data_IF_796662024539
#
_entry.id   IF_796662024539
#
_cell.length_a   1.000
_cell.length_b   1.000
_cell.length_c   1.000
_cell.angle_alpha   90.00
_cell.angle_beta   90.00
_cell.angle_gamma   90.00
#
_symmetry.space_group_name_H-M   'P 1'
#
loop_
_entity.id
_entity.type
_entity.pdbx_description
1 polymer ?
#
# COMPACT_ATOMS: atom_id res chain seq x y z
N UNK A 1 -9.25 -25.03 -21.23
CA UNK A 1 -9.68 -24.72 -20.34
C UNK A 1 -10.28 -23.06 -20.12
N UNK A 2 -11.65 -23.36 -20.16
CA UNK A 2 -12.34 -21.88 -20.05
C UNK A 2 -12.07 -21.40 -18.44
N UNK A 3 -11.30 -20.45 -18.89
CA UNK A 3 -11.04 -19.81 -16.82
C UNK A 3 -12.79 -19.52 -16.76
N UNK A 4 -13.43 -19.82 -15.81
CA UNK A 4 -13.96 -19.49 -14.98
C UNK A 4 -14.16 -17.87 -14.43
N UNK A 5 -14.30 -16.78 -14.91
CA UNK A 5 -13.66 -15.28 -14.61
C UNK A 5 -14.04 -14.92 -13.01
N UNK A 6 -12.81 -15.03 -12.30
CA UNK A 6 -13.67 -14.85 -11.38
C UNK A 6 -13.56 -13.27 -10.90
N UNK A 7 -14.87 -12.47 -11.06
CA UNK A 7 -15.33 -11.40 -10.99
C UNK A 7 -15.20 -11.18 -9.03
N UNK A 8 -14.58 -10.20 -8.63
CA UNK A 8 -14.39 -9.80 -7.13
C UNK A 8 -14.99 -8.32 -7.51
N UNK A 9 -15.24 -8.29 -6.30
CA UNK A 9 -16.80 -7.15 -5.94
C UNK A 9 -16.07 -5.71 -5.89
N UNK A 10 -15.04 -5.79 -5.45
CA UNK A 10 -14.17 -4.64 -5.42
C UNK A 10 -12.61 -4.96 -4.99
N UNK A 11 -11.92 -3.48 -5.08
CA UNK A 11 -10.50 -3.66 -5.56
C UNK A 11 -9.66 -4.06 -4.18
N UNK A 12 -10.86 -3.98 -3.03
CA UNK A 12 -10.16 -4.26 -1.64
C UNK A 12 -10.35 -5.94 -1.56
N UNK A 13 -11.11 -6.81 -2.06
CA UNK A 13 -11.22 -8.27 -2.14
C UNK A 13 -10.53 -8.66 -3.22
N UNK A 14 -9.32 -7.67 -3.48
CA UNK A 14 -8.09 -8.15 -4.82
C UNK A 14 -7.08 -8.19 -3.78
N UNK A 15 -6.85 -7.88 -2.73
CA UNK A 15 -5.99 -7.50 -1.51
C UNK A 15 -5.58 -9.17 -1.32
N UNK A 16 -4.16 -9.63 -1.12
CA UNK A 16 -3.96 -10.63 -0.65
C UNK A 16 -4.13 -11.80 -1.59
N UNK A 17 -4.12 -13.03 -0.77
CA UNK A 17 -3.67 -14.42 -1.57
C UNK A 17 -2.66 -14.33 -3.11
N UNK A 18 -1.48 -13.93 -2.57
CA UNK A 18 -0.97 -13.48 -3.53
C UNK A 18 -0.48 -14.61 -3.95
N UNK A 19 0.31 -14.78 -5.58
CA UNK A 19 1.02 -16.39 -6.21
C UNK A 19 1.86 -16.21 -5.48
N UNK A 20 2.70 -17.24 -5.27
CA UNK A 20 3.90 -18.29 -5.06
C UNK A 20 4.23 -18.57 -6.03
N UNK A 21 5.72 -18.30 -6.74
CA UNK A 21 6.83 -18.81 -7.85
C UNK A 21 7.80 -19.40 -7.14
N UNK A 22 8.22 -20.70 -7.70
CA UNK A 22 9.08 -20.99 -7.52
C UNK A 22 10.59 -20.83 -8.36
N UNK A 23 11.23 -20.38 -7.27
CA UNK A 23 12.43 -19.78 -7.97
C UNK A 23 13.79 -21.04 -8.73
N UNK A 24 13.54 -21.24 -9.59
CA UNK A 24 14.53 -22.27 -10.26
C UNK A 24 16.20 -21.96 -10.22
N UNK A 25 16.56 -21.34 -10.56
CA UNK A 25 17.66 -20.88 -10.12
C UNK A 25 18.62 -20.70 -8.86
N UNK A 26 18.18 -20.20 -7.90
CA UNK A 26 18.25 -20.63 -6.60
C UNK A 26 17.53 -21.97 -5.73
N UNK A 27 16.74 -22.29 -6.60
CA UNK A 27 16.25 -23.93 -5.89
C UNK A 27 17.35 -24.67 -6.54
N UNK A 28 18.02 -24.69 -7.32
CA UNK A 28 18.82 -25.74 -7.85
C UNK A 28 20.20 -25.98 -7.32
N UNK A 29 20.30 -24.54 -7.13
CA UNK A 29 21.92 -24.32 -6.43
C UNK A 29 22.03 -25.13 -5.37
N UNK A 30 21.10 -24.79 -4.98
CA UNK A 30 20.83 -25.44 -3.38
C UNK A 30 20.39 -26.88 -3.05
N UNK A 31 19.42 -27.19 -3.97
CA UNK A 31 19.09 -28.48 -3.58
C UNK A 31 17.52 -28.53 -2.97
N UNK A 32 17.00 -27.42 -2.53
CA UNK A 32 16.36 -26.99 -1.73
C UNK A 32 14.77 -26.32 -2.48
N UNK A 33 13.74 -26.18 -2.40
CA UNK A 33 12.72 -25.41 -2.93
C UNK A 33 12.80 -24.08 -2.54
N UNK A 34 12.99 -22.93 -3.29
CA UNK A 34 12.77 -21.85 -2.54
C UNK A 34 11.65 -20.95 -3.62
N UNK A 35 10.72 -20.45 -2.48
CA UNK A 35 9.74 -19.54 -3.32
C UNK A 35 9.96 -18.27 -3.20
N UNK A 36 9.28 -17.12 -4.59
CA UNK A 36 9.13 -16.46 -4.19
C UNK A 36 7.80 -15.76 -3.86
N UNK A 37 6.83 -15.02 -2.85
CA UNK A 37 5.81 -14.70 -2.77
C UNK A 37 5.54 -13.34 -3.10
N UNK A 38 4.90 -13.39 -4.27
CA UNK A 38 4.49 -12.22 -5.16
C UNK A 38 3.70 -11.05 -4.63
N UNK A 39 4.30 -10.23 -3.69
CA UNK A 39 3.27 -9.04 -3.05
C UNK A 39 3.17 -7.69 -4.05
N UNK A 40 4.21 -7.55 -4.92
CA UNK A 40 3.61 -6.84 -5.92
C UNK A 40 2.27 -7.01 -7.09
N UNK A 41 1.48 -8.15 -6.82
CA UNK A 41 0.56 -8.20 -7.59
C UNK A 41 -0.73 -7.71 -6.58
N UNK A 42 -0.87 -7.33 -5.60
CA UNK A 42 -2.14 -6.51 -4.82
C UNK A 42 -2.20 -5.34 -5.40
N UNK A 43 -2.95 -4.69 -5.74
CA UNK A 43 -3.73 -3.66 -6.70
C UNK A 43 -2.58 -2.59 -6.23
N UNK A 44 -2.12 -2.09 -5.02
CA UNK A 44 -1.59 -0.92 -4.77
C UNK A 44 -0.06 -1.39 -5.47
N UNK A 45 0.55 -2.49 -5.78
CA UNK A 45 1.87 -3.26 -6.08
C UNK A 45 2.80 -3.70 -5.03
N UNK A 46 1.91 -3.76 -3.69
CA UNK A 46 2.86 -4.05 -2.66
C UNK A 46 2.17 -4.68 -1.11
N UNK A 47 2.91 -5.07 -0.63
CA UNK A 47 2.38 -5.72 0.40
C UNK A 47 1.87 -4.79 1.56
N UNK A 48 2.01 -3.69 1.44
CA UNK A 48 1.39 -2.19 2.55
C UNK A 48 -0.13 -2.24 2.00
N UNK A 49 -0.89 -2.51 0.93
CA UNK A 49 -2.57 -2.68 1.09
C UNK A 49 -2.92 -3.48 2.09
N UNK A 50 -1.91 -5.08 2.57
CA UNK A 50 -2.64 -5.41 3.74
C UNK A 50 -2.76 -5.32 4.87
N UNK A 51 -1.68 -4.16 5.23
CA UNK A 51 -1.45 -3.54 6.41
C UNK A 51 -2.76 -2.05 6.50
N UNK A 52 -2.56 -1.55 5.28
CA UNK A 52 -3.75 -0.35 5.31
C UNK A 52 -4.60 -1.29 5.27
N UNK A 53 -5.21 -2.09 4.92
CA UNK A 53 -6.57 -2.53 4.59
C UNK A 53 -6.97 -3.22 6.05
N UNK A 54 -6.02 -3.42 6.88
CA UNK A 54 -6.54 -3.88 8.26
C UNK A 54 -6.28 -2.68 9.45
N UNK A 55 -5.44 -2.12 9.31
CA UNK A 55 -5.20 -0.42 9.87
C UNK A 55 -6.95 0.26 10.10
N UNK A 56 -7.05 0.31 8.48
CA UNK A 56 -8.34 1.16 8.25
C UNK A 56 -9.75 0.57 9.08
N UNK A 57 -9.73 -1.21 8.78
CA UNK A 57 -10.99 -1.77 9.35
C UNK A 57 -10.50 -2.18 10.77
N UNK A 58 -9.46 -1.83 11.62
CA UNK A 58 -9.30 -1.89 13.10
C UNK A 58 -9.87 -0.43 13.46
N UNK A 59 -10.04 0.59 13.26
CA UNK A 59 -9.96 1.88 13.29
C UNK A 59 -11.44 1.81 13.04
N UNK A 60 -12.19 1.25 11.84
CA UNK A 60 -13.57 1.56 11.55
C UNK A 60 -14.26 0.86 12.71
N UNK A 61 -13.89 -0.53 12.67
CA UNK A 61 -14.69 -1.31 13.89
C UNK A 61 -14.38 -0.68 15.62
N UNK A 62 -13.56 -0.29 15.61
CA UNK A 62 -13.53 0.50 17.31
C UNK A 62 -13.80 2.17 17.23
N UNK A 63 -14.74 2.61 15.94
CA UNK A 63 -15.28 3.45 16.40
C UNK A 63 -14.37 4.95 16.11
N UNK A 64 -12.83 4.81 15.51
CA UNK A 64 -12.16 5.53 15.54
C UNK A 64 -12.06 6.65 14.26
N UNK A 65 -12.48 5.95 12.89
CA UNK A 65 -12.46 6.12 11.75
C UNK A 65 -13.89 6.47 11.55
N UNK A 66 -14.30 7.97 11.44
CA UNK A 66 -15.86 8.01 11.12
C UNK A 66 -16.15 8.39 9.73
N UNK A 67 -17.47 8.00 8.93
CA UNK A 67 -17.64 8.19 7.64
C UNK A 67 -16.98 9.72 6.77
N UNK A 68 -16.24 9.23 5.64
CA UNK A 68 -15.75 10.49 5.30
C UNK A 68 -14.58 11.08 6.40
N UNK A 69 -14.16 10.60 7.48
CA UNK A 69 -12.54 10.87 7.81
C UNK A 69 -11.71 10.84 6.77
N UNK A 70 -10.77 11.66 7.96
CA UNK A 70 -9.13 11.84 7.06
C UNK A 70 -8.58 10.70 7.58
N UNK A 71 -8.04 10.55 7.04
CA UNK A 71 -6.03 9.50 7.24
C UNK A 71 -5.05 10.37 6.83
N UNK A 72 -4.19 10.30 7.56
CA UNK A 72 -2.82 11.36 7.59
C UNK A 72 -1.97 10.15 8.35
N UNK A 73 -1.27 9.99 7.03
CA UNK A 73 0.04 9.05 7.05
C UNK A 73 1.61 9.81 6.90
N UNK A 74 2.27 9.63 7.78
CA UNK A 74 3.84 10.29 7.31
C UNK A 74 4.64 9.03 6.47
N UNK A 75 4.61 9.33 5.29
CA UNK A 75 5.50 8.54 4.60
C UNK A 75 5.67 9.13 3.29
N UNK A 76 6.96 8.19 2.27
CA UNK A 76 6.87 8.42 1.13
C UNK A 76 7.02 7.05 0.50
N UNK A 77 6.12 6.00 0.49
CA UNK A 77 6.29 4.28 0.27
C UNK A 77 5.23 4.04 0.00
N UNK A 78 5.33 3.18 -0.13
CA UNK A 78 4.32 1.95 -0.34
C UNK A 78 2.46 2.14 0.84
N UNK A 79 3.03 2.41 1.73
CA UNK A 79 1.78 2.32 3.09
C UNK A 79 1.33 3.40 2.58
N UNK A 80 1.61 4.99 1.68
CA UNK A 80 0.68 5.79 1.26
C UNK A 80 -0.14 5.07 0.45
N UNK A 81 0.80 4.61 -0.45
CA UNK A 81 -0.16 4.25 -1.79
C UNK A 81 -1.21 3.07 -1.32
N UNK A 82 -0.84 1.62 -0.58
CA UNK A 82 -1.92 1.16 0.00
C UNK A 82 -3.26 2.38 0.64
N UNK A 83 -2.74 2.65 1.86
CA UNK A 83 -3.75 3.67 2.70
C UNK A 83 -3.90 4.61 1.91
N UNK A 84 -4.28 5.17 0.35
CA UNK A 84 -4.41 5.95 -0.27
C UNK A 84 -5.69 5.48 -0.96
N UNK A 85 -4.84 4.10 -1.84
CA UNK A 85 -6.33 3.45 -2.35
C UNK A 85 -7.36 2.70 -1.48
N UNK A 86 -6.91 1.85 -0.36
CA UNK A 86 -7.96 1.53 0.86
C UNK A 86 -8.68 2.59 0.96
N UNK A 87 -8.22 4.11 1.46
CA UNK A 87 -9.15 5.43 1.73
C UNK A 87 -10.21 5.62 0.53
N UNK A 88 -9.87 5.98 -0.55
CA UNK A 88 -10.46 6.21 -1.59
C UNK A 88 -11.28 4.54 -2.41
N UNK A 89 -11.28 3.51 -1.65
CA UNK A 89 -12.19 3.02 -2.07
C UNK A 89 -13.61 2.62 -0.82
N UNK A 90 -13.30 3.25 0.20
CA UNK A 90 -13.99 2.94 0.94
C UNK A 90 -14.67 4.34 1.91
N UNK A 91 -14.02 5.28 0.87
CA UNK A 91 -15.05 6.93 1.27
C UNK A 91 -14.13 7.97 1.70
N UNK A 92 -13.19 7.49 2.34
CA UNK A 92 -12.38 8.89 3.10
C UNK A 92 -11.47 9.42 2.25
N UNK A 93 -11.01 10.33 3.17
CA UNK A 93 -9.82 11.62 2.42
C UNK A 93 -8.48 10.65 3.13
N UNK A 94 -7.36 10.91 1.70
CA UNK A 94 -5.99 10.51 2.41
C UNK A 94 -5.15 12.08 2.43
N UNK A 95 -4.10 12.12 4.04
CA UNK A 95 -3.07 13.48 3.53
C UNK A 95 -1.81 12.47 3.97
N UNK A 96 -0.95 12.37 2.75
CA UNK A 96 0.73 12.09 3.07
C UNK A 96 1.31 12.82 3.06
N UNK A 97 2.20 12.92 4.27
CA UNK A 97 3.11 13.77 4.38
C UNK A 97 4.55 13.20 4.32
N UNK A 98 5.10 13.87 3.46
CA UNK A 98 6.69 13.62 2.76
C UNK A 98 7.63 14.47 2.64
N UNK A 99 8.92 14.02 2.89
CA UNK A 99 10.04 15.55 2.55
C UNK A 99 9.59 15.43 1.07
N UNK A 100 9.84 17.44 0.45
CA UNK A 100 9.66 18.07 -0.89
C UNK A 100 10.83 16.53 -1.71
N UNK A 101 11.67 16.24 -1.31
CA UNK A 101 13.02 15.16 -1.71
C UNK A 101 12.99 14.08 -2.67
N UNK A 102 11.41 13.65 -2.42
CA UNK A 102 11.16 12.69 -3.00
C UNK A 102 10.62 12.56 -4.63
N UNK A 103 11.09 11.41 -4.71
CA UNK A 103 11.25 11.46 -6.80
C UNK A 103 9.46 11.96 -7.01
N UNK A 104 9.58 12.84 -8.55
CA UNK A 104 8.19 12.95 -8.54
C UNK A 104 7.44 12.18 -9.15
N UNK A 105 7.72 10.61 -9.67
CA UNK A 105 7.11 9.90 -9.88
C UNK A 105 6.06 9.26 -8.78
N UNK A 106 6.64 9.29 -7.84
CA UNK A 106 6.16 8.92 -5.93
C UNK A 106 5.12 9.22 -6.00
N UNK A 107 5.00 11.43 -6.14
CA UNK A 107 4.31 12.29 -5.81
C UNK A 107 3.07 12.15 -7.02
N UNK A 108 2.88 11.80 -8.16
CA UNK A 108 2.30 11.77 -8.71
C UNK A 108 1.31 10.31 -8.83
N UNK A 109 2.14 9.38 -8.39
CA UNK A 109 1.68 8.00 -8.54
C UNK A 109 0.19 8.29 -6.72
N UNK A 110 0.64 8.94 -5.82
CA UNK A 110 0.15 9.19 -4.66
C UNK A 110 -1.03 10.22 -4.97
N UNK A 111 -1.13 11.22 -5.70
CA UNK A 111 -2.09 12.30 -6.34
C UNK A 111 -3.08 11.52 -7.25
N UNK A 112 -2.42 10.89 -8.39
CA UNK A 112 -3.41 10.00 -9.11
C UNK A 112 -4.44 8.56 -8.43
N UNK A 113 -3.82 8.64 -7.17
CA UNK A 113 -4.56 7.91 -6.05
C UNK A 113 -5.63 8.45 -5.57
N UNK A 114 -6.14 10.25 -5.86
CA UNK A 114 -6.75 10.70 -4.37
C UNK A 114 -6.01 11.24 -3.44
N UNK A 115 -4.97 10.77 -2.89
CA UNK A 115 -4.20 11.19 -1.76
C UNK A 115 -3.77 13.27 -1.76
N UNK A 116 -4.02 13.45 -0.97
CA UNK A 116 -3.33 14.83 -0.93
C UNK A 116 -1.74 15.23 -0.11
N UNK A 117 -1.31 16.19 -0.80
CA UNK A 117 0.14 15.30 -0.54
C UNK A 117 0.83 16.89 0.04
N UNK A 118 1.27 16.34 1.71
CA UNK A 118 1.90 17.88 2.54
C UNK A 118 3.05 17.32 1.91
N UNK A 119 3.89 18.43 1.28
CA UNK A 119 5.50 18.70 1.19
C UNK A 119 6.04 19.00 2.62
N UNK A 120 7.23 18.72 2.94
CA UNK A 120 7.66 18.75 4.46
C UNK A 120 9.50 19.36 3.95
N UNK A 121 10.08 20.07 5.21
CA UNK A 121 11.73 20.01 4.46
C UNK A 121 12.14 18.57 4.70
N UNK A 122 13.47 18.00 3.83
CA UNK A 122 13.76 17.03 4.62
C UNK A 122 14.75 17.11 5.73
N UNK A 123 14.28 16.47 7.35
CA UNK A 123 14.56 16.72 8.36
C UNK A 123 15.77 15.04 8.43
N UNK A 124 17.00 15.04 8.91
CA UNK A 124 17.58 14.24 8.92
C UNK A 124 17.60 13.62 10.34
N UNK A 125 17.82 12.67 10.71
CA UNK A 125 17.71 12.12 12.33
C UNK A 125 18.78 12.33 12.84
N UNK A 126 19.85 13.31 12.39
CA UNK A 126 20.51 14.08 13.52
C UNK A 126 19.76 15.30 13.62
N UNK A 127 19.12 16.01 13.28
CA UNK A 127 18.26 17.29 13.44
C UNK A 127 17.90 17.09 15.27
N UNK A 128 18.71 18.29 16.01
CA UNK A 128 18.00 18.57 16.99
C UNK A 128 16.60 19.09 17.42
N UNK A 129 15.91 19.19 16.21
CA UNK A 129 14.26 19.48 16.31
C UNK A 129 13.66 18.16 15.51
N UNK A 130 14.24 17.02 15.71
CA UNK A 130 13.52 15.80 14.94
C UNK A 130 12.56 15.51 16.37
#
# INVERSE_FOLDING_TARGET
>A
MRSDTLTAPDTLALIGNTPLVRLKGPSDATGCDIFGKCEFTNPGASIKDRAALFIVEDAEARGLLQPGGTIVEGTAGNTGIGLALVANAKGYKTIIVMPETQSREKMDTLRALGAELVLVPAAAFSNPCH
#
